data_IF_816043865344
#
_entry.id   IF_816043865344
#
_cell.length_a   1.000
_cell.length_b   1.000
_cell.length_c   1.000
_cell.angle_alpha   90.00
_cell.angle_beta   90.00
_cell.angle_gamma   90.00
#
_symmetry.space_group_name_H-M   'P 1'
#
loop_
_entity.id
_entity.type
_entity.pdbx_description
1 polymer ?
#
# COMPACT_ATOMS: atom_id res chain seq x y z
N UNK A 1 12.63 -18.49 21.08
CA UNK A 1 13.52 -17.37 20.98
C UNK A 1 13.78 -18.15 19.47
N UNK A 2 13.79 -16.97 18.22
CA UNK A 2 14.52 -17.24 17.06
C UNK A 2 15.94 -17.50 16.73
N UNK A 3 16.73 -17.70 15.84
CA UNK A 3 17.83 -18.51 16.35
C UNK A 3 18.71 -17.36 15.53
N UNK A 4 18.31 -16.14 15.33
CA UNK A 4 18.93 -14.72 14.91
C UNK A 4 19.30 -14.70 13.48
N UNK A 5 18.61 -15.90 12.24
CA UNK A 5 18.66 -15.56 11.42
C UNK A 5 17.54 -14.31 10.70
N UNK A 6 18.42 -13.55 9.79
CA UNK A 6 17.63 -12.80 8.86
C UNK A 6 16.68 -13.23 8.23
N UNK A 7 15.43 -13.40 8.28
CA UNK A 7 14.06 -13.92 7.36
C UNK A 7 14.53 -13.13 6.14
N UNK A 8 14.39 -14.36 5.06
CA UNK A 8 14.29 -14.34 3.44
C UNK A 8 12.95 -13.97 2.74
N UNK A 9 12.68 -13.95 1.43
CA UNK A 9 11.80 -13.50 1.18
C UNK A 9 10.49 -15.05 1.02
N UNK A 10 11.21 -16.25 1.39
CA UNK A 10 10.22 -17.53 1.67
C UNK A 10 9.52 -17.65 3.35
N UNK A 11 10.58 -16.54 3.80
CA UNK A 11 9.93 -16.74 5.42
C UNK A 11 8.50 -15.23 5.21
N UNK A 12 8.49 -14.93 4.34
CA UNK A 12 7.33 -14.24 4.34
C UNK A 12 5.70 -14.56 4.32
N UNK A 13 5.89 -15.94 3.85
CA UNK A 13 4.87 -16.83 3.45
C UNK A 13 4.80 -17.60 4.45
N UNK A 14 5.24 -17.59 5.50
CA UNK A 14 5.77 -19.54 6.53
C UNK A 14 5.55 -18.52 7.38
N UNK A 15 6.01 -17.50 8.26
CA UNK A 15 6.32 -16.80 9.20
C UNK A 15 5.59 -15.59 9.72
N UNK A 16 5.61 -14.70 8.49
CA UNK A 16 4.19 -13.35 8.55
C UNK A 16 3.49 -13.44 9.26
N UNK A 17 2.51 -13.21 10.24
CA UNK A 17 1.40 -13.17 11.03
C UNK A 17 0.96 -11.82 10.80
N UNK A 18 -0.41 -11.61 9.81
CA UNK A 18 -1.05 -10.47 9.81
C UNK A 18 -1.32 -9.91 10.98
N UNK A 19 -2.16 -10.58 11.97
CA UNK A 19 -2.71 -10.19 12.72
C UNK A 19 -1.90 -9.56 14.23
N UNK A 20 -0.56 -10.54 14.23
CA UNK A 20 0.42 -9.84 15.51
C UNK A 20 0.99 -8.47 14.51
N UNK A 21 1.38 -8.00 13.15
CA UNK A 21 1.88 -7.16 12.50
C UNK A 21 0.77 -5.89 13.18
N UNK A 22 -0.52 -6.41 12.29
CA UNK A 22 -1.34 -5.06 12.18
C UNK A 22 -1.83 -5.10 14.27
N UNK A 23 -1.96 -5.79 15.12
CA UNK A 23 -2.16 -5.70 16.72
C UNK A 23 -0.53 -4.95 16.99
N UNK A 24 0.64 -4.81 16.69
CA UNK A 24 1.52 -4.46 17.18
C UNK A 24 1.67 -3.00 16.72
N UNK A 25 1.45 -2.70 15.07
CA UNK A 25 1.49 -1.43 14.69
C UNK A 25 0.22 -0.53 14.10
N UNK A 26 -0.77 -1.13 14.46
CA UNK A 26 -1.95 0.01 14.13
C UNK A 26 -3.32 -0.37 14.84
N UNK A 27 -2.82 -0.81 16.27
CA UNK A 27 -4.23 -0.60 16.85
C UNK A 27 -4.61 0.40 17.92
N UNK A 28 -3.98 1.35 17.71
CA UNK A 28 -4.74 2.65 18.07
C UNK A 28 -4.33 3.94 16.93
N UNK A 29 -4.97 4.69 16.85
CA UNK A 29 -4.98 5.49 15.36
C UNK A 29 -3.51 6.70 16.19
N UNK A 30 -3.94 7.12 17.28
CA UNK A 30 -2.88 8.19 17.69
C UNK A 30 -1.62 7.61 18.35
N UNK A 31 -1.72 6.02 18.59
CA UNK A 31 -0.40 5.60 18.96
C UNK A 31 0.06 4.01 17.52
N UNK A 32 -0.64 4.33 16.63
CA UNK A 32 -0.46 3.59 15.37
C UNK A 32 0.99 3.99 14.90
N UNK A 33 1.99 3.00 14.32
CA UNK A 33 2.88 2.84 14.32
C UNK A 33 4.18 3.73 15.76
N UNK A 34 4.64 3.01 16.08
CA UNK A 34 5.62 3.79 17.34
C UNK A 34 6.38 5.37 17.42
N UNK A 35 5.18 5.79 18.55
CA UNK A 35 5.13 7.01 18.73
C UNK A 35 4.20 7.82 18.30
N UNK A 36 3.10 7.51 17.27
CA UNK A 36 2.30 8.37 16.53
C UNK A 36 2.80 8.57 15.47
N UNK A 37 3.03 8.24 15.02
CA UNK A 37 3.46 8.91 13.38
C UNK A 37 2.23 8.56 12.23
N UNK A 38 1.46 7.97 12.91
CA UNK A 38 0.19 7.45 11.72
C UNK A 38 -0.12 8.80 11.12
N UNK A 39 -0.80 9.65 12.07
CA UNK A 39 -1.40 11.29 11.49
C UNK A 39 -0.53 11.96 10.72
N UNK A 40 0.86 11.91 10.69
CA UNK A 40 1.83 12.27 10.11
C UNK A 40 2.22 11.72 8.99
N UNK A 41 2.21 10.62 8.64
CA UNK A 41 2.24 10.07 7.61
C UNK A 41 0.98 10.08 6.38
N UNK A 42 -0.10 9.58 7.25
CA UNK A 42 -1.59 10.37 6.05
C UNK A 42 -1.45 11.62 6.02
N UNK A 43 -1.33 12.36 6.87
CA UNK A 43 -1.40 13.65 6.05
C UNK A 43 -0.22 14.04 5.28
N UNK A 44 1.08 13.70 5.38
CA UNK A 44 2.15 14.30 4.43
C UNK A 44 1.52 13.67 3.12
N UNK A 45 1.23 11.85 2.82
CA UNK A 45 0.53 11.78 1.71
C UNK A 45 -0.35 12.74 1.35
N UNK A 46 -1.38 12.70 1.72
CA UNK A 46 -2.38 13.17 1.59
C UNK A 46 -1.80 14.71 0.81
N UNK A 47 -1.59 15.25 1.27
CA UNK A 47 -0.85 17.01 1.32
C UNK A 47 -0.21 16.82 -0.42
N UNK A 48 0.31 15.25 -0.38
CA UNK A 48 1.33 15.18 -1.66
C UNK A 48 0.27 15.36 -2.88
N UNK A 49 -0.64 14.39 -2.96
CA UNK A 49 -1.83 14.20 -3.72
C UNK A 49 -2.48 15.95 -3.92
N UNK A 50 -2.98 16.56 -2.62
CA UNK A 50 -3.58 17.42 -2.54
C UNK A 50 -3.00 18.67 -3.61
N UNK A 51 -1.52 18.70 -3.20
CA UNK A 51 -0.53 19.91 -4.05
C UNK A 51 -1.22 19.69 -5.92
N UNK A 52 -1.29 18.80 -5.97
CA UNK A 52 -1.37 18.28 -7.96
C UNK A 52 -0.60 17.96 -8.22
N UNK A 53 1.23 17.86 -7.57
CA UNK A 53 2.27 17.88 -8.01
C UNK A 53 2.32 16.62 -7.95
N UNK A 54 1.84 15.50 -7.68
CA UNK A 54 0.95 13.67 -8.03
C UNK A 54 0.30 13.98 -8.23
N UNK A 55 -0.51 13.49 -9.92
CA UNK A 55 -1.67 13.24 -10.04
C UNK A 55 -1.83 12.29 -11.27
N UNK A 56 -2.95 11.67 -11.59
CA UNK A 56 -3.40 10.69 -12.77
C UNK A 56 -4.57 10.03 -12.12
N UNK A 57 -4.90 9.21 -13.11
CA UNK A 57 -6.53 8.36 -12.88
C UNK A 57 -5.87 7.08 -12.03
N UNK A 58 -4.85 5.83 -12.50
CA UNK A 58 -5.15 5.36 -11.91
C UNK A 58 -3.47 4.50 -11.20
N UNK A 59 -3.63 4.52 -9.63
CA UNK A 59 -2.56 3.86 -8.72
C UNK A 59 -2.41 2.55 -8.94
N UNK A 60 -0.97 2.17 -8.86
CA UNK A 60 -0.88 0.93 -8.26
C UNK A 60 -0.07 1.23 -7.02
N UNK A 61 -0.71 0.54 -5.99
CA UNK A 61 0.64 0.38 -4.54
C UNK A 61 1.18 -0.96 -4.44
N UNK A 62 2.70 -0.64 -3.94
CA UNK A 62 3.62 -1.07 -4.40
C UNK A 62 3.92 -1.96 -2.94
N UNK A 63 3.76 -3.57 -2.59
CA UNK A 63 3.62 -3.58 -1.17
C UNK A 63 3.11 -3.33 0.14
N UNK A 64 1.38 -3.59 -0.26
CA UNK A 64 0.18 -3.20 0.24
C UNK A 64 0.32 -3.78 1.30
N UNK A 65 0.94 -4.20 1.72
CA UNK A 65 0.57 -5.74 2.84
C UNK A 65 -0.47 -5.50 3.22
N UNK A 66 -0.99 -6.01 5.19
CA UNK A 66 -2.38 -6.28 5.05
C UNK A 66 -3.22 -5.11 5.34
N UNK A 67 -2.82 -3.62 5.27
CA UNK A 67 -3.48 -2.47 5.55
C UNK A 67 -2.93 -1.62 4.73
N UNK A 68 -4.21 -0.72 4.15
CA UNK A 68 -3.70 0.45 2.77
C UNK A 68 -3.25 1.84 2.87
N UNK A 69 -2.47 2.28 4.46
CA UNK A 69 -2.76 3.25 5.27
C UNK A 69 -1.87 4.34 3.77
N UNK A 70 -1.37 3.88 3.07
CA UNK A 70 -0.44 4.34 2.15
C UNK A 70 -1.53 5.42 1.05
N UNK A 71 -2.44 3.92 1.40
CA UNK A 71 -3.15 4.10 -0.45
C UNK A 71 -4.46 5.02 0.21
N UNK A 72 -4.98 4.86 1.38
CA UNK A 72 -6.60 6.20 1.64
C UNK A 72 -6.08 7.63 1.70
N UNK A 73 -4.83 7.94 1.37
CA UNK A 73 -5.36 9.51 1.36
C UNK A 73 -5.35 9.73 -0.27
N UNK A 74 -4.66 9.29 -0.91
CA UNK A 74 -4.95 9.13 -2.50
C UNK A 74 -5.99 8.91 -3.31
N UNK A 75 -7.20 8.23 -2.00
CA UNK A 75 -8.24 8.34 -2.68
C UNK A 75 -9.48 9.33 -3.58
N UNK A 76 -9.68 10.46 -2.72
CA UNK A 76 -10.33 11.38 -3.49
C UNK A 76 -9.35 11.75 -4.66
N UNK A 77 -7.98 11.16 -4.83
CA UNK A 77 -7.19 11.87 -6.06
C UNK A 77 -7.16 10.99 -7.33
N UNK A 78 -7.51 9.79 -7.18
CA UNK A 78 -7.56 8.99 -8.07
C UNK A 78 -8.71 8.01 -8.75
N UNK A 79 -8.64 7.05 -9.68
CA UNK A 79 -10.10 6.84 -10.03
C UNK A 79 -9.71 5.39 -10.07
N UNK A 80 -8.70 4.99 -10.28
CA UNK A 80 -8.37 3.60 -10.36
C UNK A 80 -7.30 2.93 -9.65
N UNK A 81 -7.28 1.71 -8.44
CA UNK A 81 -6.67 1.81 -7.34
C UNK A 81 -6.14 -0.32 -7.83
N UNK A 82 -4.46 -0.36 -7.90
CA UNK A 82 -4.11 -1.20 -7.91
C UNK A 82 -3.65 -2.01 -6.62
N UNK A 83 -3.90 -2.64 -5.74
CA UNK A 83 -2.91 -3.21 -4.53
C UNK A 83 -2.70 -4.34 -5.29
N UNK A 84 -0.96 -4.11 -4.20
CA UNK A 84 -0.13 -5.76 -4.40
C UNK A 84 0.88 -5.98 -3.29
N UNK A 85 0.46 -6.95 -3.07
CA UNK A 85 1.64 -7.70 -2.22
C UNK A 85 2.70 -9.11 -2.50
N UNK A 86 3.48 -9.19 -1.97
CA UNK A 86 3.75 -10.41 -2.09
C UNK A 86 3.77 -11.77 -1.27
N UNK A 87 2.93 -11.71 -0.18
CA UNK A 87 2.67 -12.23 1.06
C UNK A 87 1.18 -12.85 0.78
N UNK A 88 0.69 -14.24 0.46
CA UNK A 88 -0.59 -14.67 0.07
C UNK A 88 -1.41 -14.02 1.27
N UNK A 89 -0.99 -14.65 2.50
CA UNK A 89 -1.83 -14.04 4.00
C UNK A 89 -2.08 -12.41 3.85
N UNK A 90 -0.73 -11.50 3.43
CA UNK A 90 -1.39 -10.45 3.40
C UNK A 90 -2.70 -10.25 2.83
N UNK A 91 -2.30 -10.27 1.57
CA UNK A 91 -3.34 -10.30 0.46
C UNK A 91 -4.51 -10.37 0.64
N UNK A 92 -4.97 -12.26 1.49
CA UNK A 92 -6.08 -12.63 2.24
C UNK A 92 -6.72 -11.50 3.08
N UNK A 93 -5.78 -11.15 4.53
CA UNK A 93 -6.19 -10.29 5.26
C UNK A 93 -6.57 -8.87 4.70
N UNK A 94 -5.97 -8.13 4.00
CA UNK A 94 -6.46 -7.08 3.38
C UNK A 94 -7.81 -7.30 2.45
N UNK A 95 -7.95 -8.16 1.95
CA UNK A 95 -9.19 -8.67 1.12
C UNK A 95 -10.31 -8.66 2.22
N UNK A 96 -10.18 -9.66 3.12
CA UNK A 96 -11.33 -9.82 4.28
C UNK A 96 -10.94 -8.23 5.11
N UNK A 97 -10.36 -7.81 5.41
CA UNK A 97 -10.46 -6.28 5.98
C UNK A 97 -11.25 -5.01 5.33
N UNK A 98 -11.42 -5.49 4.25
CA UNK A 98 -11.67 -3.97 2.68
C UNK A 98 -13.40 -5.15 2.51
N UNK A 99 -13.42 -6.15 1.79
CA UNK A 99 -14.83 -6.26 1.81
C UNK A 99 -15.58 -7.90 1.95
N UNK A 100 -14.78 -8.25 3.15
CA UNK A 100 -15.15 -9.54 4.10
C UNK A 100 -15.30 -8.76 5.43
N UNK A 101 -15.21 -10.36 5.99
CA UNK A 101 -15.47 -9.87 7.61
C UNK A 101 -14.38 -9.47 8.54
N UNK A 102 -13.71 -9.25 7.78
CA UNK A 102 -12.68 -8.49 8.96
C UNK A 102 -12.79 -8.18 9.82
N UNK A 103 -11.35 -8.29 10.78
CA UNK A 103 -11.59 -7.37 12.58
C UNK A 103 -11.44 -5.86 11.98
N UNK A 104 -10.54 -5.26 11.47
CA UNK A 104 -9.55 -3.74 11.00
C UNK A 104 -10.68 -2.85 11.23
N UNK A 105 -10.83 -2.11 11.70
CA UNK A 105 -11.47 -1.11 11.90
C UNK A 105 -10.59 0.18 11.29
N UNK A 106 -11.41 1.13 9.96
CA UNK A 106 -10.28 1.89 9.54
C UNK A 106 -11.32 3.59 9.69
N UNK A 107 -12.22 3.37 10.54
CA UNK A 107 -13.02 4.28 10.81
C UNK A 107 -12.20 5.91 11.24
N UNK A 108 -11.25 5.69 11.99
CA UNK A 108 -10.49 6.77 12.47
C UNK A 108 -9.92 7.51 11.57
N UNK A 109 -9.29 6.59 10.41
CA UNK A 109 -8.90 7.19 9.57
C UNK A 109 -9.09 7.60 8.44
N UNK A 110 -10.41 7.55 8.44
CA UNK A 110 -11.56 7.99 7.42
C UNK A 110 -11.27 9.14 7.91
N UNK A 111 -12.34 9.43 9.29
CA UNK A 111 -12.75 10.57 10.06
C UNK A 111 -11.48 11.64 10.27
N UNK A 112 -10.32 10.95 10.46
CA UNK A 112 -9.42 12.26 10.04
C UNK A 112 -8.82 12.93 8.86
N UNK A 113 -8.86 11.95 7.54
CA UNK A 113 -8.65 12.55 6.57
C UNK A 113 -9.85 13.01 5.80
N UNK A 114 -11.15 12.40 6.03
CA UNK A 114 -12.33 13.78 5.97
C UNK A 114 -11.82 15.44 6.25
N UNK A 115 -11.75 15.36 7.73
CA UNK A 115 -11.50 16.42 8.29
C UNK A 115 -10.05 17.33 7.97
N UNK A 116 -9.63 17.21 6.94
CA UNK A 116 -8.24 17.62 6.72
C UNK A 116 -8.69 18.37 5.22
N UNK A 117 -10.08 17.57 4.63
CA UNK A 117 -10.17 17.97 3.40
C UNK A 117 -11.90 19.19 3.42
N UNK A 118 -12.68 18.61 3.80
CA UNK A 118 -14.26 18.75 4.86
C UNK A 118 -15.10 18.11 5.72
N UNK A 119 -15.16 18.85 6.66
CA UNK A 119 -15.43 18.24 8.01
C UNK A 119 -17.23 18.09 7.77
N UNK A 120 -18.10 18.61 6.89
CA UNK A 120 -18.91 18.29 6.73
C UNK A 120 -19.57 16.97 5.92
N UNK A 121 -18.73 16.29 5.41
CA UNK A 121 -18.58 14.43 4.41
C UNK A 121 -18.54 13.85 5.22
N UNK A 122 -19.39 12.50 5.35
CA UNK A 122 -19.27 11.92 6.65
C UNK A 122 -17.92 10.71 5.85
N UNK A 123 -17.13 10.22 7.14
CA UNK A 123 -16.03 9.61 6.59
C UNK A 123 -16.55 7.95 5.75
N UNK A 124 -17.88 7.99 5.90
CA UNK A 124 -18.47 6.59 5.07
C UNK A 124 -18.14 6.80 3.78
N UNK A 125 -18.52 7.95 2.94
CA UNK A 125 -17.96 8.10 1.76
C UNK A 125 -17.03 7.59 1.27
N UNK A 126 -15.65 8.02 1.75
CA UNK A 126 -14.30 8.00 1.90
C UNK A 126 -14.04 6.72 1.61
N UNK A 127 -14.75 5.75 2.27
CA UNK A 127 -14.53 4.45 3.19
C UNK A 127 -15.25 3.66 1.76
N UNK A 128 -16.34 3.92 1.21
CA UNK A 128 -17.21 3.68 0.30
C UNK A 128 -16.69 3.41 -1.29
N UNK A 129 -15.64 4.99 -1.35
CA UNK A 129 -15.31 5.02 -2.78
C UNK A 129 -13.60 4.72 -2.45
N UNK A 130 -12.91 4.21 -1.70
CA UNK A 130 -11.75 3.09 -1.74
C UNK A 130 -12.33 1.58 -2.02
N UNK A 131 -13.27 0.91 -1.89
CA UNK A 131 -13.90 -0.11 -2.10
C UNK A 131 -14.34 0.30 -3.59
N UNK A 132 -14.89 1.20 -4.14
CA UNK A 132 -15.30 0.86 -5.48
C UNK A 132 -14.44 1.27 -6.34
N UNK A 133 -13.71 2.10 -5.95
CA UNK A 133 -11.86 2.33 -6.87
C UNK A 133 -10.92 1.10 -6.43
N UNK A 134 -10.76 0.52 -5.60
CA UNK A 134 -10.15 -0.91 -5.81
C UNK A 134 -10.54 -1.89 -7.18
N UNK A 135 -9.62 -1.89 -8.00
CA UNK A 135 -9.49 -2.76 -9.22
C UNK A 135 -9.36 -4.03 -8.76
N UNK A 136 -8.48 -4.03 -7.39
CA UNK A 136 -7.70 -5.38 -7.14
C UNK A 136 -6.80 -6.14 -6.48
N UNK A 137 -7.15 -6.85 -5.68
CA UNK A 137 -5.73 -7.35 -5.13
C UNK A 137 -4.71 -8.16 -5.31
N UNK A 138 -3.03 -8.15 -6.04
CA UNK A 138 -2.59 -8.82 -6.78
C UNK A 138 -1.18 -9.71 -6.19
N UNK A 139 -0.69 -10.54 -6.61
CA UNK A 139 0.71 -10.87 -6.39
C UNK A 139 1.64 -10.17 -7.13
N UNK A 140 2.58 -9.61 -5.94
CA UNK A 140 4.09 -9.17 -7.07
C UNK A 140 5.20 -10.25 -5.86
N UNK A 141 6.53 -9.34 -6.94
CA UNK A 141 7.94 -10.54 -6.19
C UNK A 141 8.72 -9.06 -7.12
N UNK A 142 8.91 -8.33 -5.92
CA UNK A 142 10.34 -7.36 -6.48
C UNK A 142 11.04 -7.78 -7.25
N UNK A 143 11.54 -9.25 -6.87
CA UNK A 143 13.01 -9.85 -6.95
C UNK A 143 13.11 -10.74 -8.55
N UNK A 144 11.82 -10.93 -9.26
CA UNK A 144 11.68 -11.11 -10.45
C UNK A 144 11.55 -10.43 -11.17
N UNK A 145 12.19 -10.68 -12.64
CA UNK A 145 12.00 -9.67 -13.99
C UNK A 145 10.60 -9.61 -13.96
N UNK A 146 9.93 -10.68 -13.95
CA UNK A 146 8.34 -10.35 -14.12
C UNK A 146 7.85 -10.10 -12.44
N UNK A 147 7.78 -8.97 -12.38
CA UNK A 147 7.31 -8.34 -11.16
C UNK A 147 6.15 -8.58 -10.45
N UNK A 148 4.83 -9.17 -11.93
CA UNK A 148 3.68 -9.36 -11.35
C UNK A 148 3.42 -10.51 -11.86
N UNK A 149 4.04 -11.72 -12.20
CA UNK A 149 4.02 -13.16 -12.07
C UNK A 149 2.56 -13.63 -13.39
N UNK A 150 3.32 -12.45 -14.40
CA UNK A 150 1.78 -12.87 -15.65
C UNK A 150 0.97 -11.89 -15.19
N UNK A 151 0.32 -11.35 -14.30
CA UNK A 151 -0.31 -10.08 -14.47
C UNK A 151 -0.78 -9.01 -15.19
N UNK A 152 -1.80 -8.86 -16.04
CA UNK A 152 -1.52 -7.81 -16.88
C UNK A 152 -2.50 -7.16 -16.82
N UNK A 153 -1.24 -5.73 -16.24
CA UNK A 153 -1.94 -4.44 -15.81
C UNK A 153 -2.12 -3.32 -17.23
N UNK A 154 -3.08 -2.33 -16.69
CA UNK A 154 -2.66 -1.05 -17.77
C UNK A 154 -1.45 -0.37 -17.20
N UNK A 155 -1.04 0.83 -17.98
CA UNK A 155 -0.50 2.00 -17.45
C UNK A 155 -1.04 2.02 -15.92
N UNK A 156 0.03 2.79 -15.17
CA UNK A 156 -0.26 3.70 -14.10
C UNK A 156 0.53 4.84 -14.37
N UNK A 157 -0.04 5.67 -13.81
CA UNK A 157 0.04 7.33 -13.48
C UNK A 157 0.70 7.74 -12.01
N UNK A 158 0.77 6.87 -10.99
CA UNK A 158 1.14 6.68 -9.54
C UNK A 158 1.41 5.68 -9.40
N UNK A 159 2.46 5.59 -8.42
CA UNK A 159 3.17 4.41 -7.71
C UNK A 159 3.65 5.09 -5.93
N UNK A 160 2.78 4.27 -5.38
CA UNK A 160 3.30 4.58 -4.04
C UNK A 160 3.85 3.03 -3.49
N UNK A 161 4.35 3.17 -2.31
CA UNK A 161 4.99 2.12 -1.82
C UNK A 161 5.45 2.55 -0.24
N UNK A 162 5.44 1.66 0.51
CA UNK A 162 5.66 2.03 1.88
C UNK A 162 5.80 0.87 2.91
N UNK A 163 7.69 1.00 3.22
CA UNK A 163 7.82 -0.04 4.00
C UNK A 163 8.36 -1.23 3.59
N UNK A 164 8.38 -1.19 2.08
CA UNK A 164 8.50 -2.09 1.59
C UNK A 164 9.87 -2.62 0.58
N UNK A 165 10.07 -1.33 0.17
CA UNK A 165 11.27 -1.45 -0.63
C UNK A 165 12.64 -1.26 0.72
N UNK A 166 12.28 -0.92 1.39
CA UNK A 166 13.58 -0.83 2.80
C UNK A 166 14.00 -2.58 3.26
N UNK A 167 12.68 -3.27 2.20
CA UNK A 167 12.96 -4.65 3.19
C UNK A 167 12.91 -5.60 2.10
N UNK A 168 12.98 -5.53 1.42
CA UNK A 168 12.56 -6.65 0.26
C UNK A 168 14.10 -6.73 -0.42
N UNK A 169 14.80 -5.85 -0.67
CA UNK A 169 16.69 -6.21 -1.00
C UNK A 169 17.44 -6.17 0.10
N UNK A 170 18.14 -6.96 -0.22
CA UNK A 170 19.13 -7.14 0.84
C UNK A 170 20.56 -6.54 0.51
N UNK A 171 20.58 -5.90 -0.24
CA UNK A 171 21.84 -4.71 -0.70
C UNK A 171 21.29 -3.72 -1.54
N UNK A 172 22.42 -2.73 -1.76
CA UNK A 172 22.15 -1.26 -2.66
C UNK A 172 22.02 -1.92 -3.96
N UNK A 173 22.53 -2.50 -4.33
CA UNK A 173 22.61 -3.07 -5.89
C UNK A 173 21.08 -3.31 -5.97
N UNK A 174 20.54 -4.48 -5.14
CA UNK A 174 19.15 -4.88 -5.49
C UNK A 174 18.45 -3.89 -5.58
N UNK A 175 18.69 -3.02 -4.28
CA UNK A 175 17.55 -2.11 -4.50
C UNK A 175 17.30 -1.23 -5.55
N UNK A 176 18.51 -0.55 -5.98
CA UNK A 176 18.75 -0.35 -7.64
C UNK A 176 17.95 -0.70 -8.53
N UNK A 177 18.39 -1.81 -8.53
CA UNK A 177 17.16 -2.84 -9.52
C UNK A 177 16.07 -3.09 -9.53
N UNK A 178 15.15 -3.04 -8.27
CA UNK A 178 14.09 -2.77 -7.99
C UNK A 178 13.45 -1.84 -8.49
N UNK A 179 14.08 -0.22 -7.94
CA UNK A 179 13.82 0.65 -8.53
C UNK A 179 13.43 0.74 -9.92
N UNK A 180 14.46 0.91 -10.65
CA UNK A 180 14.98 0.52 -12.43
C UNK A 180 13.37 -0.12 -12.68
N UNK A 181 13.74 -1.47 -12.16
CA UNK A 181 12.21 -2.70 -12.62
C UNK A 181 11.22 -1.53 -12.46
N UNK A 182 10.78 -1.31 -11.29
CA UNK A 182 9.63 -0.56 -11.28
C UNK A 182 9.21 0.27 -12.14
N UNK A 183 10.40 1.22 -12.21
CA UNK A 183 10.29 2.71 -13.81
C UNK A 183 9.99 2.29 -14.88
N UNK A 184 10.68 0.66 -15.23
CA UNK A 184 10.38 0.39 -16.76
C UNK A 184 9.68 -0.28 -16.90
N UNK A 185 9.11 -1.41 -15.99
CA UNK A 185 8.05 -2.15 -16.54
C UNK A 185 6.72 -1.46 -15.83
N UNK A 186 6.61 -0.17 -15.60
CA UNK A 186 5.19 0.27 -14.64
C UNK A 186 5.18 1.72 -15.16
N UNK A 187 6.12 2.62 -15.06
CA UNK A 187 5.76 3.43 -15.87
C UNK A 187 6.09 4.02 -17.03
N UNK A 188 6.45 3.43 -17.51
CA UNK A 188 6.76 3.60 -18.83
C UNK A 188 6.06 2.62 -20.46
N UNK A 189 5.06 3.28 -21.20
CA UNK A 189 5.46 3.21 -22.04
C UNK A 189 4.69 4.84 -22.63
N UNK A 190 6.20 5.57 -22.58
CA UNK A 190 6.31 6.78 -23.29
C UNK A 190 7.41 6.78 -24.06
N UNK A 191 7.50 5.97 -25.23
CA UNK A 191 8.06 5.97 -26.24
C UNK A 191 7.93 7.58 -27.07
N UNK A 192 8.28 8.57 -26.38
CA UNK A 192 8.49 9.72 -26.77
C UNK A 192 10.09 9.92 -27.12
N UNK A 193 10.95 9.32 -29.06
CA UNK A 193 12.29 9.70 -29.22
C UNK A 193 12.77 8.40 -29.50
#
# INVERSE_FOLDING_TARGET
MADGRLLRDEDYNTHFDPDTYVETYYTDFDNAVVGGMMPFVLKGVHDVFKTGDVKGTRLLDIGTGPVPYSVIPAVPFVQDIYLTDFSAVNRKYLYDALFGSGKQDYSSVFEFLVNLNDKSQPWTKLSDDLKDKICGIFPCDLLQDDIFKGSYFPLFDVITTSLCMDVAPQDVDTYGKIAKGIYQNILKLVDIW
#
